data_IF_525932764115
#
_entry.id   IF_525932764115
#
_cell.length_a   1.000
_cell.length_b   1.000
_cell.length_c   1.000
_cell.angle_alpha   90.00
_cell.angle_beta   90.00
_cell.angle_gamma   90.00
#
_symmetry.space_group_name_H-M   'P 1'
#
loop_
_entity.id
_entity.type
_entity.pdbx_description
1 polymer ?
#
# COMPACT_ATOMS: atom_id res chain seq x y z
N UNK A 1 58.54 -16.21 14.60
CA UNK A 1 58.21 -15.24 14.47
C UNK A 1 57.70 -15.58 12.44
N UNK A 2 56.71 -15.75 12.21
CA UNK A 2 56.28 -16.85 10.88
C UNK A 2 55.48 -15.08 9.95
N UNK A 3 56.33 -15.07 8.93
CA UNK A 3 56.18 -14.32 7.82
C UNK A 3 54.88 -14.83 7.34
N UNK A 4 53.35 -14.26 6.96
CA UNK A 4 52.46 -14.69 6.29
C UNK A 4 52.50 -14.38 4.82
N UNK A 5 52.78 -15.08 4.54
CA UNK A 5 52.39 -15.07 2.58
C UNK A 5 50.57 -14.44 2.24
N UNK A 6 51.21 -13.23 1.90
CA UNK A 6 49.92 -12.68 0.84
C UNK A 6 49.21 -13.37 0.24
N UNK A 7 48.07 -14.04 0.92
CA UNK A 7 46.80 -14.74 0.56
C UNK A 7 46.84 -13.84 -1.64
N UNK A 8 47.08 -14.09 -2.42
CA UNK A 8 46.48 -13.74 -3.60
C UNK A 8 45.11 -14.04 -4.00
N UNK A 9 44.24 -13.62 -3.47
CA UNK A 9 42.76 -13.42 -3.80
C UNK A 9 42.43 -13.64 -5.28
N UNK A 10 42.86 -14.71 -5.97
CA UNK A 10 42.17 -15.03 -7.53
C UNK A 10 41.02 -14.63 -7.10
N UNK A 11 40.39 -13.74 -8.03
CA UNK A 11 39.13 -13.35 -8.75
C UNK A 11 38.87 -14.20 -9.69
N UNK A 12 38.89 -15.16 -9.83
CA UNK A 12 38.93 -16.78 -11.12
C UNK A 12 38.14 -16.20 -12.07
N UNK A 13 38.44 -15.45 -12.87
CA UNK A 13 37.95 -15.00 -13.86
C UNK A 13 37.51 -16.31 -14.75
N UNK A 14 36.72 -17.29 -14.10
CA UNK A 14 35.92 -18.18 -14.74
C UNK A 14 34.11 -18.71 -14.66
N UNK A 15 33.76 -17.49 -14.68
CA UNK A 15 32.48 -17.27 -14.72
C UNK A 15 31.17 -18.00 -16.51
N UNK A 16 32.19 -18.32 -16.43
CA UNK A 16 32.08 -19.27 -17.98
C UNK A 16 31.08 -20.99 -17.48
N UNK A 17 30.79 -20.79 -16.58
CA UNK A 17 30.39 -22.58 -16.41
C UNK A 17 29.07 -22.12 -16.19
N UNK A 18 28.09 -21.76 -16.96
CA UNK A 18 26.85 -22.05 -17.25
C UNK A 18 26.89 -24.04 -17.92
N UNK A 19 26.62 -24.54 -16.66
CA UNK A 19 26.58 -25.85 -16.55
C UNK A 19 25.10 -26.37 -18.01
N UNK A 20 26.13 -27.06 -18.71
CA UNK A 20 25.34 -27.27 -20.11
C UNK A 20 24.30 -28.16 -20.26
N UNK A 21 24.32 -28.44 -18.82
CA UNK A 21 23.41 -29.84 -18.53
C UNK A 21 21.61 -29.29 -18.94
N UNK A 22 21.14 -30.16 -19.75
CA UNK A 22 19.87 -29.86 -20.07
C UNK A 22 18.77 -29.62 -19.09
N UNK A 23 19.24 -30.35 -18.16
CA UNK A 23 17.58 -29.47 -16.38
C UNK A 23 18.23 -28.40 -16.35
N UNK A 24 19.11 -28.04 -16.20
CA UNK A 24 19.58 -26.76 -15.56
C UNK A 24 19.30 -25.13 -16.68
N UNK A 25 19.70 -25.47 -18.17
CA UNK A 25 18.88 -24.72 -18.87
C UNK A 25 17.18 -24.73 -18.81
N UNK A 26 16.70 -25.81 -18.51
CA UNK A 26 15.37 -26.01 -18.42
C UNK A 26 14.95 -25.08 -17.15
N UNK A 27 15.64 -24.95 -16.01
CA UNK A 27 15.10 -24.86 -14.96
C UNK A 27 15.09 -22.80 -15.23
N UNK A 28 16.66 -22.38 -15.87
CA UNK A 28 16.36 -20.66 -16.57
C UNK A 28 15.42 -20.30 -17.21
N UNK A 29 15.16 -21.74 -17.86
CA UNK A 29 14.02 -21.24 -19.17
C UNK A 29 12.22 -21.06 -18.40
N UNK A 30 12.27 -21.83 -17.54
CA UNK A 30 11.01 -21.41 -16.95
C UNK A 30 11.05 -20.56 -15.68
N UNK A 31 12.15 -20.02 -15.08
CA UNK A 31 12.43 -19.05 -14.19
C UNK A 31 12.13 -17.64 -14.91
N UNK A 32 12.80 -17.67 -15.93
CA UNK A 32 12.69 -16.45 -17.45
C UNK A 32 11.13 -16.40 -17.26
N UNK A 33 10.50 -17.15 -17.48
CA UNK A 33 9.06 -16.94 -17.81
C UNK A 33 8.86 -16.52 -16.86
N UNK A 34 8.94 -17.39 -15.79
CA UNK A 34 8.13 -16.63 -14.35
C UNK A 34 8.24 -14.98 -13.73
N UNK A 35 9.38 -14.80 -14.23
CA UNK A 35 10.38 -13.75 -13.90
C UNK A 35 9.58 -12.06 -14.88
N UNK A 36 9.38 -12.65 -16.20
CA UNK A 36 8.60 -12.31 -17.48
C UNK A 36 7.09 -11.91 -16.49
N UNK A 37 6.37 -12.96 -16.49
CA UNK A 37 4.81 -12.77 -15.65
C UNK A 37 5.07 -11.73 -14.51
N UNK A 38 5.93 -12.04 -13.89
CA UNK A 38 5.63 -10.92 -12.49
C UNK A 38 6.33 -9.47 -13.17
N UNK A 39 7.21 -9.32 -13.57
CA UNK A 39 7.82 -7.93 -14.34
C UNK A 39 6.15 -7.42 -15.35
N UNK A 40 5.32 -7.77 -15.88
CA UNK A 40 4.17 -8.05 -16.52
C UNK A 40 3.23 -7.36 -15.69
N UNK A 41 2.94 -8.04 -14.19
CA UNK A 41 2.31 -8.00 -13.16
C UNK A 41 2.80 -6.78 -12.56
N UNK A 42 3.92 -6.53 -12.03
CA UNK A 42 4.51 -5.27 -11.69
C UNK A 42 3.99 -4.42 -12.37
N UNK A 43 3.94 -4.00 -13.31
CA UNK A 43 3.55 -2.49 -14.43
C UNK A 43 2.07 -2.26 -14.41
N UNK A 44 1.17 -3.11 -13.82
CA UNK A 44 -0.22 -2.63 -13.46
C UNK A 44 -0.31 -2.42 -12.19
N UNK A 45 0.60 -3.00 -11.55
CA UNK A 45 0.25 -2.64 -9.87
C UNK A 45 0.21 -1.13 -9.28
N UNK A 46 -0.47 -0.67 -9.06
CA UNK A 46 -0.30 0.71 -8.61
C UNK A 46 -0.41 1.13 -7.07
N UNK A 47 0.38 1.43 -6.43
CA UNK A 47 0.39 1.46 -5.07
C UNK A 47 -0.71 2.14 -4.06
N UNK A 48 -0.85 1.55 -2.81
CA UNK A 48 -1.94 2.31 -1.55
C UNK A 48 -1.68 3.93 -2.04
N UNK A 49 -3.30 4.68 -1.93
CA UNK A 49 -3.19 5.77 -1.80
C UNK A 49 -3.37 6.43 -0.33
N UNK A 50 -2.04 6.14 0.27
CA UNK A 50 -1.99 6.28 1.84
C UNK A 50 -2.25 7.71 2.09
N UNK A 51 -2.20 8.89 0.92
CA UNK A 51 -2.81 10.51 1.26
C UNK A 51 -4.00 10.01 1.55
N UNK A 52 -4.83 9.63 0.90
CA UNK A 52 -6.53 9.63 0.95
C UNK A 52 -7.17 8.72 2.19
N UNK A 53 -6.60 7.80 2.28
CA UNK A 53 -6.63 6.60 3.24
C UNK A 53 -6.54 7.62 4.83
N UNK A 54 -5.04 8.36 4.57
CA UNK A 54 -5.29 9.53 5.75
C UNK A 54 -6.15 10.37 5.95
N UNK A 55 -6.48 11.06 5.02
CA UNK A 55 -8.38 11.72 5.08
C UNK A 55 -9.19 10.89 5.09
N UNK A 56 -9.37 9.90 4.63
CA UNK A 56 -10.80 9.45 5.06
C UNK A 56 -10.77 8.90 6.28
N UNK A 57 -9.52 8.67 7.17
CA UNK A 57 -9.59 8.32 8.35
C UNK A 57 -9.81 9.45 9.56
N UNK A 58 -9.12 10.60 9.01
CA UNK A 58 -9.59 12.12 9.63
C UNK A 58 -10.62 12.54 9.34
N UNK A 59 -11.59 11.95 8.53
CA UNK A 59 -12.95 12.51 8.52
C UNK A 59 -13.59 11.65 9.54
N UNK A 60 -13.30 10.51 9.43
CA UNK A 60 -13.69 9.44 10.64
C UNK A 60 -13.34 9.97 12.36
N UNK A 61 -12.47 11.23 12.40
CA UNK A 61 -12.29 11.26 13.28
C UNK A 61 -10.70 10.82 13.99
N UNK A 62 -9.82 10.30 13.37
CA UNK A 62 -8.51 9.78 13.96
C UNK A 62 -7.49 11.16 13.71
N UNK A 63 -7.01 11.33 14.69
CA UNK A 63 -5.68 12.14 14.61
C UNK A 63 -4.09 11.35 13.87
N UNK A 64 -3.53 11.76 13.44
CA UNK A 64 -1.94 12.02 13.19
C UNK A 64 -1.23 10.61 14.51
N UNK A 65 -1.62 11.57 15.65
CA UNK A 65 -0.86 10.37 16.85
C UNK A 65 -1.85 9.54 16.98
N UNK A 66 -3.35 8.93 17.03
CA UNK A 66 -3.90 8.34 16.94
C UNK A 66 -3.61 7.46 15.93
N UNK A 67 -3.63 7.57 14.89
CA UNK A 67 -2.74 6.35 13.97
C UNK A 67 -1.69 6.10 14.10
N UNK A 68 -0.49 6.91 14.90
CA UNK A 68 0.64 6.52 14.98
C UNK A 68 0.86 5.50 16.24
N UNK A 69 0.22 6.02 17.30
CA UNK A 69 -0.18 4.93 18.39
C UNK A 69 -0.48 3.99 18.26
N UNK A 70 -1.46 3.20 17.07
CA UNK A 70 -1.90 2.51 16.94
C UNK A 70 -1.31 1.01 16.10
N UNK A 71 0.07 2.18 14.94
CA UNK A 71 1.13 1.63 14.32
C UNK A 71 2.36 1.01 14.82
N UNK A 72 2.22 1.80 16.33
CA UNK A 72 3.85 1.65 16.51
C UNK A 72 4.58 2.23 16.05
N UNK A 73 4.74 3.66 15.21
CA UNK A 73 5.28 4.62 14.60
C UNK A 73 5.58 5.80 14.89
N UNK A 74 5.72 6.87 14.42
CA UNK A 74 5.99 8.18 15.04
C UNK A 74 4.94 9.16 14.26
N UNK A 75 4.31 9.87 14.95
CA UNK A 75 3.42 11.01 14.31
C UNK A 75 4.07 11.52 13.16
N UNK A 76 5.17 11.87 13.16
CA UNK A 76 6.15 12.55 12.29
C UNK A 76 5.72 11.65 11.07
N UNK A 77 6.18 10.20 10.87
CA UNK A 77 6.05 9.67 9.71
C UNK A 77 4.64 9.62 9.40
N UNK A 78 3.43 9.33 10.14
CA UNK A 78 2.07 9.37 9.57
C UNK A 78 2.14 10.89 8.96
N UNK A 79 2.09 12.23 9.24
CA UNK A 79 2.14 13.31 9.08
C UNK A 79 3.36 13.36 7.24
N UNK A 80 4.33 12.55 7.12
CA UNK A 80 4.80 12.47 6.18
C UNK A 80 4.15 12.01 5.14
N UNK A 81 3.09 10.79 5.22
CA UNK A 81 2.51 10.25 4.69
C UNK A 81 1.85 11.18 3.97
N UNK A 82 0.82 11.55 4.77
CA UNK A 82 -0.03 12.50 4.56
C UNK A 82 0.61 12.99 3.24
N UNK A 83 1.75 14.04 3.30
CA UNK A 83 2.39 14.93 2.13
C UNK A 83 2.75 13.96 0.93
N UNK A 84 2.55 12.76 0.88
CA UNK A 84 3.17 11.82 0.01
C UNK A 84 4.32 10.93 -0.08
N UNK A 85 4.73 11.02 1.29
CA UNK A 85 5.71 9.87 1.08
C UNK A 85 5.40 8.54 2.40
N UNK A 86 6.06 7.43 1.60
CA UNK A 86 5.28 6.14 1.75
C UNK A 86 6.01 5.23 2.97
N UNK A 87 5.14 4.65 3.74
CA UNK A 87 5.45 4.08 4.69
C UNK A 87 6.26 2.44 4.29
N UNK A 88 7.21 1.83 5.39
CA UNK A 88 7.79 0.74 5.34
C UNK A 88 6.76 -0.38 5.45
N UNK A 89 7.26 -1.51 4.66
CA UNK A 89 6.15 -2.63 3.77
C UNK A 89 5.14 -2.56 5.36
N UNK A 90 6.01 -2.86 6.35
CA UNK A 90 5.04 -3.78 7.68
C UNK A 90 4.34 -3.04 8.32
N UNK A 91 4.40 -1.22 8.74
CA UNK A 91 3.64 0.13 8.74
C UNK A 91 2.27 0.19 7.37
N UNK A 92 2.87 -0.21 6.36
CA UNK A 92 2.30 0.22 5.05
C UNK A 92 0.98 -1.06 5.13
N UNK A 93 1.09 -2.23 5.36
CA UNK A 93 0.25 -3.64 5.31
C UNK A 93 -0.79 -3.32 6.66
N UNK A 94 0.20 -2.98 8.05
CA UNK A 94 -0.84 -2.45 8.85
C UNK A 94 -1.54 -1.45 8.67
N UNK A 95 -1.35 -0.66 8.37
CA UNK A 95 -2.09 1.10 8.11
C UNK A 95 -3.44 0.47 7.00
N UNK A 96 -2.62 -0.12 5.87
CA UNK A 96 -4.42 -1.22 5.06
C UNK A 96 -5.42 -1.53 5.80
N UNK A 97 -5.03 -2.44 7.09
CA UNK A 97 -5.64 -3.11 7.60
C UNK A 97 -6.50 -2.17 8.52
N UNK A 98 -5.86 -1.23 9.40
CA UNK A 98 -6.67 -0.36 10.03
C UNK A 98 -7.33 0.96 9.43
N UNK A 99 -7.15 1.26 7.76
CA UNK A 99 -7.94 1.62 7.13
C UNK A 99 -9.60 0.91 6.69
N UNK A 100 -9.40 -0.37 6.33
CA UNK A 100 -10.50 -1.47 6.24
C UNK A 100 -11.31 -1.42 7.34
N UNK A 101 -10.93 -1.92 7.91
CA UNK A 101 -11.30 -2.21 9.61
C UNK A 101 -12.08 -0.80 9.95
N UNK A 102 -11.72 0.61 9.73
CA UNK A 102 -12.55 1.79 10.65
C UNK A 102 -13.43 2.40 9.23
N UNK A 103 -12.93 1.67 7.83
CA UNK A 103 -14.35 1.93 6.71
C UNK A 103 -15.00 1.25 6.44
N UNK A 104 -15.08 0.11 6.95
CA UNK A 104 -15.30 -1.14 6.40
C UNK A 104 -15.42 -1.86 5.12
N UNK A 105 -14.51 -1.25 3.96
CA UNK A 105 -14.31 -1.17 2.79
C UNK A 105 -13.08 -2.45 2.34
N UNK A 106 -13.40 -3.37 2.11
CA UNK A 106 -12.39 -4.24 1.52
C UNK A 106 -11.45 -3.70 0.22
N UNK A 107 -12.11 -3.11 -0.71
CA UNK A 107 -11.06 -2.35 -1.44
C UNK A 107 -10.19 -0.86 -1.15
N UNK A 108 -9.21 -1.22 -0.75
CA UNK A 108 -8.75 0.06 -0.31
C UNK A 108 -7.90 0.99 -2.03
N UNK A 109 -7.81 2.47 -2.01
CA UNK A 109 -7.48 3.49 -2.76
C UNK A 109 -6.46 2.97 -3.36
N UNK A 110 -5.80 3.11 -4.23
CA UNK A 110 -4.62 2.84 -5.42
C UNK A 110 -4.50 4.35 -5.62
N UNK A 111 -2.84 4.75 -6.15
CA UNK A 111 -2.63 6.15 -6.38
C UNK A 111 -3.06 6.27 -7.78
N UNK A 112 -3.98 7.42 -8.26
CA UNK A 112 -4.19 7.84 -9.01
C UNK A 112 -5.16 7.16 -9.97
N UNK A 113 -5.90 6.33 -8.81
CA UNK A 113 -7.58 5.65 -9.18
C UNK A 113 -8.81 6.26 -8.65
N UNK A 114 -8.74 7.58 -8.20
CA UNK A 114 -9.98 8.61 -7.53
C UNK A 114 -10.60 8.76 -8.61
N UNK A 115 -10.43 9.27 -9.81
CA UNK A 115 -11.01 9.21 -11.20
C UNK A 115 -12.48 8.02 -11.24
N UNK A 116 -11.79 6.70 -11.16
CA UNK A 116 -12.77 6.07 -11.64
C UNK A 116 -13.09 4.76 -10.83
N UNK A 117 -12.81 5.28 -9.25
CA UNK A 117 -13.83 4.55 -8.28
C UNK A 117 -14.09 5.69 -6.96
N UNK A 118 -15.58 5.90 -6.79
CA UNK A 118 -15.29 6.54 -5.27
C UNK A 118 -16.03 5.72 -4.29
N UNK A 119 -16.14 5.84 -3.12
CA UNK A 119 -17.15 4.85 -2.19
C UNK A 119 -17.21 6.26 -1.18
N UNK A 120 -18.56 5.62 -0.33
CA UNK A 120 -18.71 6.83 0.64
C UNK A 120 -18.68 6.48 2.27
N UNK A 121 -18.01 7.34 2.88
CA UNK A 121 -17.41 7.34 4.12
C UNK A 121 -18.21 8.06 5.25
N UNK A 122 -18.40 7.55 6.29
CA UNK A 122 -18.61 8.14 7.43
C UNK A 122 -19.69 9.71 7.29
N UNK A 123 -20.21 10.02 7.96
CA UNK A 123 -21.84 11.29 7.87
C UNK A 123 -21.74 11.99 6.71
N UNK A 124 -20.70 11.77 5.42
CA UNK A 124 -20.93 12.73 4.09
C UNK A 124 -22.33 12.32 3.29
N UNK A 125 -23.20 11.59 4.23
CA UNK A 125 -24.15 11.39 3.72
C UNK A 125 -25.72 12.21 4.27
N UNK A 126 -25.04 12.81 5.35
CA UNK A 126 -25.66 13.57 6.36
C UNK A 126 -26.65 14.75 5.55
N UNK A 127 -26.48 15.23 4.77
CA UNK A 127 -27.23 16.60 3.67
C UNK A 127 -28.49 16.05 3.09
N UNK A 128 -27.97 14.21 2.68
CA UNK A 128 -29.58 13.68 2.03
C UNK A 128 -30.18 13.14 2.84
N UNK A 129 -29.59 12.71 4.32
CA UNK A 129 -30.37 12.58 5.63
C UNK A 129 -31.78 13.94 5.92
N UNK A 130 -30.68 14.62 6.07
CA UNK A 130 -31.21 16.06 6.30
C UNK A 130 -32.19 16.25 5.61
N UNK A 131 -32.44 16.18 3.99
CA UNK A 131 -33.08 16.76 3.09
C UNK A 131 -34.68 15.36 3.22
N UNK A 132 -33.92 14.32 3.41
CA UNK A 132 -35.13 13.16 3.72
C UNK A 132 -36.11 13.86 5.41
N UNK A 133 -35.29 14.30 6.39
CA UNK A 133 -36.24 14.42 7.20
C UNK A 133 -36.59 16.31 7.11
N UNK A 134 -36.65 16.53 6.47
CA UNK A 134 -36.96 18.60 5.94
C UNK A 134 -38.20 18.09 5.28
N UNK A 135 -38.07 16.95 4.16
CA UNK A 135 -39.37 16.33 3.40
C UNK A 135 -40.54 15.82 4.27
N UNK A 136 -40.05 15.16 5.48
CA UNK A 136 -40.84 14.98 6.64
C UNK A 136 -41.33 15.73 7.44
N UNK A 137 -40.71 16.41 7.58
CA UNK A 137 -41.15 17.83 8.88
C UNK A 137 -41.98 18.59 8.05
N UNK A 138 -41.99 18.86 6.88
CA UNK A 138 -42.96 19.66 5.84
C UNK A 138 -44.76 19.15 5.28
N UNK A 139 -44.46 17.55 5.38
CA UNK A 139 -45.31 16.76 5.34
C UNK A 139 -46.21 17.20 6.51
N UNK A 140 -45.64 16.68 7.64
CA UNK A 140 -46.45 17.04 8.52
C UNK A 140 -46.76 18.23 9.67
N UNK A 141 -45.98 19.36 9.37
CA UNK A 141 -46.70 21.15 9.00
C UNK A 141 -47.98 20.89 8.13
N UNK A 142 -47.79 20.13 6.93
CA UNK A 142 -49.19 20.67 6.15
C UNK A 142 -50.20 19.90 6.39
N UNK A 143 -50.47 19.09 7.08
CA UNK A 143 -51.62 18.52 7.86
C UNK A 143 -52.41 19.31 8.77
#
# INVERSE_FOLDING_TARGET
MKIYENGNLGFDSNIYTYSNDPRARARFVSAKKEAKKFIVKRRGYKPPDFVRMILDLRNLGWSHEKISYVLDCSANAVSSWAVGSRPFYDHGDAFIQLWQEMTGIERYPRDGEFLTYKYDIGQLDLLDQLDRVIEQLDREIAK
#
